data_IF_565763183791
#
_entry.id   IF_565763183791
#
_cell.length_a   1.000
_cell.length_b   1.000
_cell.length_c   1.000
_cell.angle_alpha   90.00
_cell.angle_beta   90.00
_cell.angle_gamma   90.00
#
_symmetry.space_group_name_H-M   'P 1'
#
loop_
_entity.id
_entity.type
_entity.pdbx_description
1 polymer ?
#
# COMPACT_ATOMS: atom_id res chain seq x y z
N UNK A 1 3.65 -21.55 -8.52
CA UNK A 1 2.49 -21.38 -7.30
C UNK A 1 2.63 -19.99 -7.58
N UNK A 2 3.05 -18.91 -7.42
CA UNK A 2 3.61 -17.67 -7.28
C UNK A 2 2.73 -17.31 -9.20
N UNK A 3 3.76 -17.87 -9.92
CA UNK A 3 3.24 -17.65 -11.23
C UNK A 3 1.60 -18.14 -11.62
N UNK A 4 0.85 -18.90 -10.97
CA UNK A 4 -0.80 -19.35 -11.18
C UNK A 4 -1.71 -18.26 -10.65
N UNK A 5 -1.20 -17.33 -9.80
CA UNK A 5 -1.94 -16.41 -9.14
C UNK A 5 -1.72 -14.81 -10.04
N UNK A 6 -0.86 -14.24 -10.82
CA UNK A 6 -0.73 -13.70 -11.79
C UNK A 6 -1.74 -13.88 -13.28
N UNK A 7 -2.47 -15.15 -13.48
CA UNK A 7 -3.50 -15.00 -14.72
C UNK A 7 -4.83 -15.11 -14.50
N UNK A 8 -5.42 -14.94 -13.09
CA UNK A 8 -6.67 -14.68 -12.92
C UNK A 8 -7.24 -13.40 -12.74
N UNK A 9 -6.28 -12.72 -12.12
CA UNK A 9 -6.27 -11.21 -12.20
C UNK A 9 -5.83 -10.12 -13.25
N UNK A 10 -6.04 -10.97 -14.36
CA UNK A 10 -5.78 -10.10 -15.63
C UNK A 10 -6.66 -9.56 -16.49
N UNK A 11 -8.20 -8.89 -15.62
CA UNK A 11 -8.91 -8.59 -16.19
C UNK A 11 -9.25 -7.01 -15.38
N UNK A 12 -8.77 -6.77 -14.20
CA UNK A 12 -8.60 -5.27 -13.66
C UNK A 12 -7.53 -4.77 -13.60
N UNK A 13 -6.15 -5.77 -13.46
CA UNK A 13 -4.81 -5.02 -13.31
C UNK A 13 -4.33 -4.64 -14.35
N UNK A 14 -4.54 -5.20 -15.73
CA UNK A 14 -3.96 -4.81 -16.69
C UNK A 14 -3.62 -3.54 -17.31
N UNK A 15 -4.60 -2.79 -17.23
CA UNK A 15 -4.08 -1.62 -17.42
C UNK A 15 -3.52 -0.28 -16.37
N UNK A 16 -3.61 -1.01 -15.20
CA UNK A 16 -2.63 -0.18 -14.34
C UNK A 16 -1.15 -0.67 -13.86
N UNK A 17 -1.24 -2.13 -14.42
CA UNK A 17 0.47 -2.66 -13.78
C UNK A 17 0.98 -2.19 -15.36
N UNK A 18 0.67 -2.14 -16.52
CA UNK A 18 0.79 -2.05 -17.76
C UNK A 18 1.51 -0.71 -18.47
N UNK A 19 1.24 -0.15 -17.82
CA UNK A 19 1.58 1.33 -17.69
C UNK A 19 2.72 2.15 -16.86
N UNK A 20 2.60 1.08 -15.87
CA UNK A 20 3.44 1.04 -14.80
C UNK A 20 4.93 0.45 -15.28
N UNK A 21 5.40 -0.58 -16.29
CA UNK A 21 6.46 -0.90 -16.40
C UNK A 21 7.08 -0.40 -17.26
N UNK A 22 6.93 0.82 -17.65
CA UNK A 22 7.40 1.77 -18.41
C UNK A 22 8.47 3.07 -18.03
N UNK A 23 8.04 3.77 -16.54
CA UNK A 23 8.31 4.61 -15.76
C UNK A 23 9.31 3.90 -14.63
N UNK A 24 10.74 3.80 -14.74
CA UNK A 24 11.61 3.39 -13.98
C UNK A 24 11.86 3.49 -12.24
N UNK A 25 11.36 4.86 -12.66
CA UNK A 25 12.36 5.73 -11.37
C UNK A 25 11.87 5.37 -10.01
N UNK A 26 10.76 6.10 -10.16
CA UNK A 26 10.20 6.39 -8.32
C UNK A 26 9.27 5.45 -8.20
N UNK A 27 8.81 3.70 -7.90
CA UNK A 27 7.67 3.15 -7.25
C UNK A 27 7.42 2.81 -5.77
N UNK A 28 6.78 3.20 -5.23
CA UNK A 28 6.64 2.19 -3.99
C UNK A 28 6.21 1.27 -4.09
N UNK A 29 6.73 0.50 -2.58
CA UNK A 29 6.57 -1.10 -2.85
C UNK A 29 5.60 -1.31 -1.75
N UNK A 30 4.81 -2.85 -1.75
CA UNK A 30 3.96 -3.06 -1.04
C UNK A 30 4.82 -3.40 -0.26
N UNK A 31 3.95 -3.45 0.68
CA UNK A 31 4.27 -4.03 2.39
C UNK A 31 3.47 -5.04 3.57
N UNK A 32 3.80 -5.88 4.17
CA UNK A 32 3.18 -6.38 4.97
C UNK A 32 3.00 -5.44 6.51
N UNK A 33 2.04 -5.68 7.44
CA UNK A 33 2.09 -5.43 8.57
C UNK A 33 2.39 -5.99 9.41
N UNK A 34 2.65 -5.80 10.70
CA UNK A 34 3.42 -6.39 11.82
C UNK A 34 2.97 -7.51 12.24
N UNK A 35 1.86 -8.03 11.80
CA UNK A 35 0.71 -9.47 11.50
C UNK A 35 0.88 -9.98 10.45
N UNK A 36 1.38 -9.54 9.10
CA UNK A 36 1.41 -10.41 7.99
C UNK A 36 0.12 -10.24 7.63
N UNK A 37 -1.34 -10.28 8.67
CA UNK A 37 -2.69 -10.50 8.12
C UNK A 37 -2.87 -9.24 6.53
N UNK A 38 -2.22 -8.50 6.46
CA UNK A 38 -2.83 -7.72 5.54
C UNK A 38 -1.54 -7.03 4.64
N UNK A 39 -1.61 -6.89 3.06
CA UNK A 39 -0.42 -6.26 2.46
C UNK A 39 -0.99 -4.64 2.08
N UNK A 40 -0.20 -3.79 2.64
CA UNK A 40 -0.92 -2.40 1.85
C UNK A 40 0.43 -1.86 1.07
N UNK A 41 -0.02 -0.96 0.49
CA UNK A 41 0.23 -0.21 -0.84
C UNK A 41 -0.32 1.30 -1.13
N UNK A 42 0.70 2.04 -1.18
CA UNK A 42 0.34 3.46 -1.39
C UNK A 42 -0.29 3.74 -2.97
N UNK A 43 -0.93 4.19 -3.23
CA UNK A 43 -1.77 4.77 -4.54
C UNK A 43 -1.08 5.78 -4.82
N UNK A 44 -0.38 5.37 -6.12
CA UNK A 44 0.18 7.20 -6.58
C UNK A 44 -0.89 8.34 -7.30
N UNK A 45 -1.61 7.52 -7.51
CA UNK A 45 -2.59 8.31 -8.42
C UNK A 45 -3.49 8.90 -7.24
N UNK A 46 -3.86 8.47 -6.03
CA UNK A 46 -5.37 8.72 -4.88
C UNK A 46 -4.12 9.29 -3.90
N UNK A 47 -3.15 9.32 -3.77
CA UNK A 47 -2.60 9.36 -2.20
C UNK A 47 -3.08 8.71 -1.56
N UNK A 48 -4.20 7.77 -1.77
CA UNK A 48 -4.30 6.33 -0.43
C UNK A 48 -3.75 5.49 -0.72
N UNK A 49 -3.95 4.50 0.70
CA UNK A 49 -3.41 3.35 1.05
C UNK A 49 -4.52 2.63 0.57
N UNK A 50 -4.13 1.76 -0.38
CA UNK A 50 -4.61 0.23 -0.65
C UNK A 50 -4.63 -0.58 0.03
N UNK A 51 -5.52 -1.66 0.64
CA UNK A 51 -5.08 -2.76 1.52
C UNK A 51 -5.45 -3.74 1.16
N UNK A 52 -4.73 -5.00 1.27
CA UNK A 52 -5.97 -6.35 1.13
C UNK A 52 -5.79 -7.63 2.44
N UNK A 53 -6.74 -8.33 2.91
CA UNK A 53 -6.25 -9.56 3.39
C UNK A 53 -5.20 -10.51 3.00
N UNK A 54 -4.23 -10.85 3.42
CA UNK A 54 -3.34 -11.64 3.09
C UNK A 54 -3.45 -12.87 2.94
N UNK A 55 -4.89 -13.52 3.16
CA UNK A 55 -5.06 -15.06 3.27
C UNK A 55 -6.51 -15.16 2.21
N UNK A 56 -7.10 -14.45 2.04
CA UNK A 56 -8.14 -14.53 1.05
C UNK A 56 -7.98 -13.54 -0.23
N UNK A 57 -7.19 -12.26 -0.20
CA UNK A 57 -6.86 -11.48 -1.20
C UNK A 57 -8.19 -10.39 -1.27
N UNK A 58 -9.03 -10.47 -0.62
CA UNK A 58 -9.99 -9.49 -0.25
C UNK A 58 -9.35 -7.68 0.01
N UNK A 59 -9.73 -7.25 -0.98
CA UNK A 59 -9.47 -5.83 -0.98
C UNK A 59 -10.39 -5.02 0.10
N UNK A 60 -9.62 -4.04 1.31
CA UNK A 60 -10.18 -3.39 2.48
C UNK A 60 -10.20 -1.85 2.15
N UNK A 61 -11.18 -1.44 2.96
CA UNK A 61 -11.78 0.04 2.59
C UNK A 61 -9.90 0.68 2.63
N UNK A 62 -10.04 1.97 1.16
CA UNK A 62 -9.02 3.01 1.13
C UNK A 62 -8.96 4.15 2.47
N UNK A 63 -8.18 3.74 2.35
CA UNK A 63 -7.01 4.88 3.85
C UNK A 63 -6.59 6.12 3.39
N UNK A 64 -7.29 7.48 3.32
CA UNK A 64 -6.14 8.53 3.00
C UNK A 64 -5.65 8.85 3.39
N UNK A 65 -4.33 9.17 3.12
CA UNK A 65 -3.31 9.56 3.65
C UNK A 65 -3.00 10.91 3.61
N UNK A 66 -3.74 12.01 3.25
CA UNK A 66 -3.34 13.24 2.96
C UNK A 66 -2.36 13.86 2.40
N UNK A 67 -1.11 13.36 1.88
CA UNK A 67 -0.06 13.69 0.70
C UNK A 67 -1.08 14.86 -0.23
N UNK A 68 0.12 15.37 -0.31
CA UNK A 68 -0.39 16.70 -1.38
C UNK A 68 0.47 16.21 -2.68
N UNK A 69 1.24 15.30 -2.62
CA UNK A 69 2.36 14.49 -4.06
C UNK A 69 1.92 12.58 -3.99
N UNK A 70 2.16 12.11 -4.49
CA UNK A 70 2.63 11.20 -4.71
C UNK A 70 3.38 10.34 -3.46
N UNK A 71 3.07 9.54 -3.21
CA UNK A 71 3.87 8.64 -1.81
C UNK A 71 4.71 7.71 -2.12
N UNK A 72 5.84 7.89 -2.10
CA UNK A 72 7.25 7.50 -2.44
C UNK A 72 7.67 6.17 -1.69
N UNK A 73 7.52 5.97 0.06
CA UNK A 73 7.79 5.35 0.61
C UNK A 73 6.57 4.61 1.73
N UNK A 74 6.60 3.57 2.16
CA UNK A 74 6.05 3.42 2.83
C UNK A 74 7.03 2.30 3.91
N UNK A 75 7.05 1.84 5.31
CA UNK A 75 7.37 1.24 6.27
C UNK A 75 6.62 1.03 7.31
N UNK A 76 6.41 0.10 7.41
CA UNK A 76 5.25 -0.54 8.42
C UNK A 76 6.51 -1.03 9.89
N UNK A 77 5.99 -0.77 11.09
CA UNK A 77 6.80 -1.32 12.31
C UNK A 77 6.38 -3.13 12.57
N UNK A 78 7.25 -3.67 12.75
CA UNK A 78 7.21 -4.99 13.15
C UNK A 78 6.82 -5.64 14.33
N UNK A 79 6.58 -4.50 14.85
CA UNK A 79 5.88 -4.77 16.96
C UNK A 79 4.85 -4.43 16.94
N UNK A 80 4.25 -3.69 16.01
CA UNK A 80 2.71 -2.61 16.68
C UNK A 80 2.26 -2.61 15.12
N UNK A 81 0.88 -1.65 15.03
CA UNK A 81 0.58 -1.23 14.23
C UNK A 81 0.20 0.28 13.93
N UNK A 82 1.70 0.69 13.42
CA UNK A 82 1.95 2.07 12.85
C UNK A 82 3.14 1.37 11.73
N UNK A 83 2.98 2.67 11.10
CA UNK A 83 3.79 3.07 9.72
C UNK A 83 4.34 4.38 9.37
N UNK A 84 4.88 4.26 8.48
CA UNK A 84 5.62 5.95 8.05
C UNK A 84 5.50 5.90 6.44
N UNK A 85 4.78 6.87 6.38
CA UNK A 85 4.54 7.25 5.01
C UNK A 85 5.53 8.58 4.16
N UNK A 86 6.47 8.72 3.32
CA UNK A 86 6.97 9.84 2.67
C UNK A 86 6.42 10.20 1.26
N UNK A 87 6.24 11.48 1.17
CA UNK A 87 5.70 12.01 -0.15
C UNK A 87 6.52 12.80 -1.28
N UNK A 88 6.11 12.79 -2.30
CA UNK A 88 7.26 14.34 -2.75
C UNK A 88 6.19 15.06 -2.31
N UNK A 89 5.44 15.87 -1.82
CA UNK A 89 5.08 16.93 -0.95
C UNK A 89 5.87 16.89 -0.17
N UNK A 90 7.42 16.58 0.11
CA UNK A 90 8.58 17.03 0.88
C UNK A 90 8.18 16.72 2.33
N UNK A 91 7.00 15.87 2.84
CA UNK A 91 6.80 16.06 4.66
C UNK A 91 6.20 14.37 4.42
N UNK A 92 6.73 13.62 5.38
CA UNK A 92 6.56 12.38 6.15
C UNK A 92 5.51 12.62 7.25
N UNK A 93 4.92 11.16 7.16
CA UNK A 93 3.24 11.02 8.12
C UNK A 93 3.76 9.35 8.66
N UNK A 94 3.05 10.26 10.15
CA UNK A 94 3.24 8.77 11.18
C UNK A 94 1.77 8.17 11.19
N UNK A 95 1.33 6.80 10.91
CA UNK A 95 0.04 6.30 11.13
C UNK A 95 0.19 5.78 12.78
N UNK A 96 -0.56 5.39 13.69
CA UNK A 96 -0.67 4.09 14.62
C UNK A 96 -1.85 4.30 14.91
N UNK A 97 -2.01 3.35 15.19
CA UNK A 97 -3.96 2.69 15.99
C UNK A 97 -3.75 3.01 17.11
N UNK A 98 -4.22 4.17 17.66
CA UNK A 98 -5.04 4.48 19.17
C UNK A 98 -5.39 3.59 19.98
N UNK A 99 -4.54 2.92 20.95
CA UNK A 99 -5.66 1.93 21.84
C UNK A 99 -6.73 2.71 22.24
N UNK A 100 -7.90 2.00 22.24
CA UNK A 100 -8.92 2.85 22.58
C UNK A 100 -8.65 2.44 24.28
N UNK A 101 -8.59 3.61 25.17
CA UNK A 101 -9.13 3.64 26.73
C UNK A 101 -10.54 3.56 26.96
N UNK A 102 -10.96 2.21 26.71
CA UNK A 102 -12.26 1.61 27.33
C UNK A 102 -12.84 2.47 28.97
#
# INVERSE_FOLDING_TARGET
MIAFLLREQKKNLVNHYFLSFLNKENRAQAVFNHTEDYVMFPDEATTSLCCWDSRNASRKQLLSLGHNGAVRNIVHSTVSPAFLTSSDDFRARFWFKRSSSS
#
